data_IF_703396728467
#
_entry.id   IF_703396728467
#
_cell.length_a   1.000
_cell.length_b   1.000
_cell.length_c   1.000
_cell.angle_alpha   90.00
_cell.angle_beta   90.00
_cell.angle_gamma   90.00
#
_symmetry.space_group_name_H-M   'P 1'
#
loop_
_entity.id
_entity.type
_entity.pdbx_description
1 polymer ?
#
# COMPACT_ATOMS: atom_id res chain seq x y z
N UNK A 1 7.31 -20.83 -1.67
CA UNK A 1 6.33 -19.86 -1.65
C UNK A 1 5.93 -18.52 -1.88
N UNK A 2 6.27 -17.42 -2.92
CA UNK A 2 6.42 -16.74 -3.24
C UNK A 2 5.07 -15.72 -2.46
N UNK A 3 5.07 -14.22 -1.89
CA UNK A 3 4.35 -13.75 -1.91
C UNK A 3 4.70 -12.23 -2.32
N UNK A 4 3.31 -11.63 -2.84
CA UNK A 4 3.50 -10.24 -3.37
C UNK A 4 2.81 -9.00 -2.32
N UNK A 5 3.48 -8.14 -1.76
CA UNK A 5 2.95 -7.29 -0.73
C UNK A 5 2.72 -6.19 -1.20
N UNK A 6 1.63 -5.35 -1.50
CA UNK A 6 1.36 -4.23 -1.84
C UNK A 6 1.66 -3.38 -0.86
N UNK A 7 2.74 -2.35 -0.87
CA UNK A 7 4.02 -1.48 -0.34
C UNK A 7 4.15 -0.47 -0.45
N UNK A 8 3.82 0.34 0.45
CA UNK A 8 3.78 2.19 0.41
C UNK A 8 4.59 2.81 1.21
N UNK A 9 5.87 2.00 1.58
CA UNK A 9 6.81 2.09 2.64
C UNK A 9 6.22 2.87 4.05
N UNK A 10 5.46 2.59 4.16
CA UNK A 10 4.94 2.87 5.62
C UNK A 10 5.05 1.73 6.85
N UNK A 11 4.62 2.12 8.04
CA UNK A 11 4.83 0.98 9.04
C UNK A 11 4.18 -0.18 8.94
N UNK A 12 3.12 -0.14 8.57
CA UNK A 12 2.18 -1.56 8.69
C UNK A 12 2.03 -2.43 7.56
N UNK A 13 2.38 -1.69 5.96
CA UNK A 13 3.22 -2.63 5.17
C UNK A 13 4.37 -3.52 5.58
N UNK A 14 5.46 -2.23 6.04
CA UNK A 14 6.77 -3.05 6.43
C UNK A 14 6.70 -3.98 7.79
N UNK A 15 6.15 -3.88 8.55
CA UNK A 15 5.53 -5.07 9.64
C UNK A 15 4.69 -5.73 9.10
N UNK A 16 3.72 -6.04 8.15
CA UNK A 16 3.59 -6.70 7.71
C UNK A 16 4.66 -7.90 6.23
N UNK A 17 5.53 -7.40 5.85
CA UNK A 17 6.47 -7.89 5.41
C UNK A 17 7.18 -8.92 6.29
N UNK A 18 7.71 -7.98 7.27
CA UNK A 18 8.62 -8.95 8.48
C UNK A 18 7.95 -10.07 8.91
N UNK A 19 6.45 -10.00 9.62
CA UNK A 19 5.79 -11.33 9.51
C UNK A 19 5.28 -12.26 8.74
N UNK A 20 5.32 -12.07 7.60
CA UNK A 20 5.20 -12.93 6.11
C UNK A 20 6.61 -13.49 6.16
N UNK A 21 7.80 -13.13 5.50
CA UNK A 21 9.30 -13.36 5.98
C UNK A 21 9.60 -14.41 6.07
N UNK A 22 9.12 -14.93 7.59
CA UNK A 22 9.26 -16.18 8.08
C UNK A 22 8.64 -17.73 7.56
N UNK A 23 7.61 -17.07 6.81
CA UNK A 23 6.58 -18.15 5.34
C UNK A 23 6.70 -18.28 3.96
N UNK A 24 7.19 -16.87 3.65
CA UNK A 24 7.48 -16.81 2.51
C UNK A 24 8.18 -15.90 2.01
N UNK A 25 8.41 -16.00 0.26
CA UNK A 25 9.73 -15.58 0.08
C UNK A 25 9.00 -14.24 -0.76
N UNK A 26 8.83 -13.15 0.00
CA UNK A 26 8.57 -11.94 0.15
C UNK A 26 9.14 -10.86 -0.80
N UNK A 27 8.10 -10.52 -2.00
CA UNK A 27 8.79 -9.34 -2.63
C UNK A 27 7.56 -8.44 -2.45
N UNK A 28 8.21 -6.92 -2.24
CA UNK A 28 7.30 -5.74 -1.91
C UNK A 28 6.69 -5.35 -3.41
N UNK A 29 5.52 -4.92 -3.89
CA UNK A 29 4.92 -4.20 -4.65
C UNK A 29 4.36 -3.00 -4.38
N UNK A 30 5.29 -2.04 -4.84
CA UNK A 30 4.44 -0.66 -4.98
C UNK A 30 3.66 -0.28 -6.21
N UNK A 31 2.66 0.12 -6.02
CA UNK A 31 1.61 -0.05 -6.96
C UNK A 31 1.59 1.59 -7.00
N UNK A 32 1.46 2.21 -8.14
CA UNK A 32 2.12 3.72 -8.69
C UNK A 32 0.88 3.92 -10.27
N UNK A 33 0.41 5.34 -10.25
CA UNK A 33 -0.64 5.53 -11.01
C UNK A 33 0.86 6.40 -11.93
N UNK A 34 1.62 6.80 -11.94
CA UNK A 34 2.91 7.74 -12.75
C UNK A 34 3.09 9.02 -12.21
N UNK A 35 1.92 9.57 -11.59
CA UNK A 35 1.70 10.83 -11.38
C UNK A 35 2.74 11.80 -10.67
N UNK A 36 3.60 11.04 -9.94
CA UNK A 36 4.83 11.42 -9.06
C UNK A 36 5.92 10.29 -8.80
N UNK A 37 7.07 10.91 -8.32
CA UNK A 37 7.97 10.17 -7.69
C UNK A 37 8.08 9.10 -6.89
N UNK A 38 6.59 8.92 -6.08
CA UNK A 38 6.09 8.13 -5.06
C UNK A 38 6.83 6.82 -4.88
N UNK A 39 6.90 5.83 -6.23
CA UNK A 39 7.40 4.62 -6.10
C UNK A 39 8.86 4.60 -5.68
N UNK A 40 9.58 5.87 -6.38
CA UNK A 40 11.24 5.88 -5.43
C UNK A 40 11.47 6.19 -4.14
N UNK A 41 10.15 6.55 -3.68
CA UNK A 41 10.16 6.45 -2.11
C UNK A 41 9.76 4.85 -1.05
N UNK A 42 9.09 4.35 -2.15
CA UNK A 42 8.67 3.00 -1.79
C UNK A 42 10.12 2.00 -1.62
N UNK A 43 10.94 2.20 -2.76
CA UNK A 43 11.94 1.88 -3.46
C UNK A 43 13.18 1.94 -1.71
N UNK A 44 13.15 3.51 -1.55
CA UNK A 44 14.00 3.84 0.01
C UNK A 44 14.24 3.15 0.85
N UNK A 45 12.42 2.83 1.13
CA UNK A 45 12.01 2.34 2.73
C UNK A 45 12.28 0.63 1.93
N UNK A 46 12.06 -0.02 1.22
CA UNK A 46 12.26 -0.97 0.51
C UNK A 46 13.56 -1.88 0.86
N UNK A 47 14.59 -0.87 0.40
CA UNK A 47 16.04 -0.95 0.82
C UNK A 47 16.58 -0.88 2.14
N UNK A 48 16.33 0.46 2.97
CA UNK A 48 16.21 0.06 4.02
C UNK A 48 15.71 -1.08 4.84
N UNK A 49 14.89 -1.90 4.41
CA UNK A 49 14.56 -3.07 5.14
C UNK A 49 15.16 -4.57 4.81
N UNK A 50 15.98 -4.79 3.15
CA UNK A 50 16.55 -5.31 2.83
C UNK A 50 15.58 -6.16 2.17
N UNK A 51 14.26 -5.58 1.87
CA UNK A 51 13.10 -6.53 0.81
C UNK A 51 13.39 -6.43 -0.78
N UNK A 52 13.06 -7.18 -1.73
CA UNK A 52 13.23 -6.84 -2.96
C UNK A 52 12.18 -6.59 -3.21
N UNK A 53 11.40 -5.46 -4.25
CA UNK A 53 10.59 -4.53 -4.80
C UNK A 53 10.22 -4.66 -6.12
N UNK A 54 9.33 -4.50 -6.56
CA UNK A 54 8.82 -4.37 -8.25
C UNK A 54 8.16 -3.17 -7.93
N UNK A 55 7.94 -2.56 -8.98
CA UNK A 55 6.84 -1.36 -9.73
C UNK A 55 5.60 -1.94 -10.46
N UNK A 56 4.64 -1.53 -10.28
CA UNK A 56 2.89 -2.06 -11.04
C UNK A 56 2.37 -0.94 -11.26
N UNK A 57 2.32 -0.46 -12.78
CA UNK A 57 1.64 0.52 -13.07
C UNK A 57 -0.02 0.48 -13.19
N UNK A 58 -0.59 1.18 -12.20
CA UNK A 58 -2.32 0.84 -12.21
C UNK A 58 -2.71 1.87 -13.31
N UNK A 59 -4.08 1.07 -13.80
CA UNK A 59 -4.75 1.66 -14.99
C UNK A 59 -4.92 3.57 -14.58
N UNK A 60 -4.73 4.25 -15.11
CA UNK A 60 -4.82 6.02 -14.97
C UNK A 60 -6.44 6.41 -15.09
N UNK A 61 -6.92 5.59 -15.80
CA UNK A 61 -8.63 5.83 -15.76
C UNK A 61 -9.46 5.51 -14.47
N UNK A 62 -8.37 4.25 -13.82
CA UNK A 62 -9.17 3.79 -11.86
C UNK A 62 -9.04 4.80 -11.59
N UNK A 63 -7.81 5.70 -11.55
CA UNK A 63 -7.02 6.81 -10.46
C UNK A 63 -7.77 8.24 -11.02
N UNK A 64 -8.20 8.38 -11.95
CA UNK A 64 -9.54 9.84 -12.83
C UNK A 64 -10.54 9.76 -11.78
N UNK A 65 -11.08 8.16 -12.06
CA UNK A 65 -12.81 7.59 -11.47
C UNK A 65 -12.88 7.73 -10.07
N UNK A 66 -11.62 7.37 -9.31
CA UNK A 66 -11.49 7.44 -7.57
C UNK A 66 -11.09 9.27 -7.77
N UNK A 67 -10.49 9.89 -8.09
CA UNK A 67 -10.61 11.77 -7.97
C UNK A 67 -12.29 12.16 -7.76
N UNK A 68 -13.25 11.59 -9.52
CA UNK A 68 -13.76 12.30 -9.44
C UNK A 68 -14.76 12.01 -7.92
N UNK A 69 -14.69 10.44 -8.03
CA UNK A 69 -15.89 10.17 -6.78
C UNK A 69 -14.92 10.73 -5.39
N UNK A 70 -14.11 10.99 -4.73
CA UNK A 70 -13.69 11.66 -4.26
C UNK A 70 -14.17 13.25 -3.59
N UNK A 71 -14.07 13.52 -5.11
CA UNK A 71 -14.62 15.07 -4.83
C UNK A 71 -16.16 15.24 -4.70
N UNK A 72 -16.84 14.13 -5.37
CA UNK A 72 -17.88 14.32 -5.23
C UNK A 72 -19.20 14.06 -3.91
N UNK A 73 -18.16 12.68 -3.67
CA UNK A 73 -18.27 12.52 -1.93
C UNK A 73 -17.99 13.29 -0.94
N UNK A 74 -17.40 14.26 -0.98
CA UNK A 74 -16.30 15.38 -0.48
C UNK A 74 -15.67 14.37 1.03
N UNK A 75 -15.32 13.32 0.73
CA UNK A 75 -14.33 12.23 1.49
C UNK A 75 -13.31 11.40 0.62
N UNK A 76 -12.22 11.10 1.14
CA UNK A 76 -11.60 10.27 -0.03
C UNK A 76 -11.77 8.56 0.56
N UNK A 77 -12.32 8.28 1.35
CA UNK A 77 -12.80 6.75 1.20
C UNK A 77 -12.89 6.05 0.48
N UNK A 78 -14.15 6.54 -0.28
CA UNK A 78 -14.50 5.68 -1.81
C UNK A 78 -13.58 5.15 -2.51
N UNK A 79 -12.99 6.32 -2.58
CA UNK A 79 -11.61 6.69 -3.97
C UNK A 79 -10.64 5.56 -3.87
N UNK A 80 -10.03 5.54 -2.43
CA UNK A 80 -8.78 5.27 -2.03
C UNK A 80 -9.38 3.47 -1.75
N UNK A 81 -10.45 2.78 -1.46
CA UNK A 81 -11.19 1.63 -1.64
C UNK A 81 -10.73 1.50 -3.09
N UNK A 82 -11.79 2.06 -4.09
CA UNK A 82 -11.05 1.49 -5.08
C UNK A 82 -9.80 1.52 -5.94
N UNK A 83 -8.94 2.19 -5.49
CA UNK A 83 -7.66 2.29 -5.96
C UNK A 83 -7.25 0.69 -5.73
N UNK A 84 -6.99 0.75 -4.37
CA UNK A 84 -6.83 -0.47 -3.36
C UNK A 84 -7.63 -1.29 -3.95
N UNK A 85 -8.54 -1.70 -4.27
CA UNK A 85 -9.00 -2.77 -5.05
C UNK A 85 -8.58 -3.22 -6.31
N UNK A 86 -8.51 -2.48 -7.04
CA UNK A 86 -7.39 -2.28 -8.88
C UNK A 86 -6.13 -2.91 -8.32
N UNK A 87 -5.59 -2.08 -7.22
CA UNK A 87 -4.02 -2.85 -7.00
C UNK A 87 -3.78 -3.92 -6.71
N UNK A 88 -4.72 -4.49 -5.68
CA UNK A 88 -4.42 -6.37 -5.30
C UNK A 88 -5.04 -6.88 -6.43
N UNK A 89 -5.82 -6.36 -7.28
CA UNK A 89 -6.37 -7.30 -8.59
C UNK A 89 -5.21 -7.19 -9.40
N UNK A 90 -4.52 -6.14 -9.80
CA UNK A 90 -3.80 -6.16 -10.41
C UNK A 90 -2.24 -7.18 -9.99
N UNK A 91 -1.81 -7.04 -8.64
CA UNK A 91 -0.80 -7.68 -8.31
C UNK A 91 -1.30 -9.39 -8.41
N UNK A 92 -2.54 -9.49 -8.01
CA UNK A 92 -2.60 -11.06 -8.33
C UNK A 92 -3.34 -11.34 -10.33
N UNK A 93 -3.35 -10.43 -10.74
CA UNK A 93 -2.66 -10.87 -12.17
C UNK A 93 -1.52 -11.01 -13.14
N UNK A 94 -0.44 -10.12 -12.06
CA UNK A 94 0.60 -9.68 -12.86
C UNK A 94 1.83 -11.09 -12.57
N UNK A 95 2.73 -10.99 -13.72
CA UNK A 95 3.71 -11.34 -13.77
C UNK A 95 4.93 -10.43 -13.74
N UNK A 96 6.09 -10.63 -12.77
CA UNK A 96 6.83 -9.76 -12.67
C UNK A 96 8.25 -9.65 -12.84
N UNK A 97 9.20 -9.16 -12.82
CA UNK A 97 10.37 -9.19 -13.01
C UNK A 97 11.12 -9.30 -12.03
N UNK A 98 11.99 -10.47 -11.10
CA UNK A 98 12.18 -10.55 -9.83
C UNK A 98 13.54 -10.43 -10.05
N UNK A 99 14.57 -10.11 -9.79
CA UNK A 99 16.22 -10.20 -9.52
C UNK A 99 16.74 -10.81 -10.93
N UNK A 100 15.87 -10.79 -12.01
CA UNK A 100 16.23 -11.40 -13.65
C UNK A 100 15.23 -12.63 -13.96
N UNK A 101 14.16 -12.85 -12.83
CA UNK A 101 13.26 -14.13 -13.16
C UNK A 101 11.88 -13.57 -13.21
N UNK A 102 11.06 -14.14 -14.26
CA UNK A 102 9.76 -13.95 -14.37
C UNK A 102 8.97 -14.21 -13.52
N UNK A 103 8.53 -14.02 -12.40
CA UNK A 103 7.54 -14.49 -11.56
C UNK A 103 6.36 -14.19 -10.84
N UNK A 104 4.96 -15.40 -10.77
CA UNK A 104 3.73 -14.94 -10.56
C UNK A 104 3.85 -15.14 -9.16
N UNK A 105 2.79 -14.51 -8.21
CA UNK A 105 2.98 -14.72 -6.66
C UNK A 105 1.69 -15.98 -6.21
N UNK A 106 2.53 -16.34 -5.60
CA UNK A 106 1.00 -17.90 -4.95
C UNK A 106 0.34 -17.34 -3.73
N UNK A 107 0.66 -16.05 -2.97
CA UNK A 107 0.21 -15.17 -2.40
C UNK A 107 0.33 -13.39 -2.63
N UNK A 108 -1.24 -12.66 -2.47
CA UNK A 108 -0.99 -11.62 -2.27
C UNK A 108 -1.40 -10.88 -0.99
N UNK A 109 -0.94 -10.15 -0.45
CA UNK A 109 -0.84 -9.21 0.96
C UNK A 109 -0.98 -8.14 1.01
N UNK A 110 -1.52 -7.01 1.70
CA UNK A 110 -1.47 -5.89 1.67
C UNK A 110 -0.97 -5.65 3.62
N UNK A 111 -1.12 -4.07 4.07
CA UNK A 111 -1.09 -4.04 5.60
C UNK A 111 -2.65 -3.55 6.57
N UNK A 112 -3.47 -3.84 6.03
CA UNK A 112 -4.43 -3.63 6.61
C UNK A 112 -4.24 -4.19 7.84
N UNK A 113 -4.99 -2.99 8.82
CA UNK A 113 -5.27 -3.83 9.91
C UNK A 113 -7.08 -4.24 10.47
N UNK A 114 -7.26 -4.72 11.35
CA UNK A 114 -8.26 -4.94 11.98
C UNK A 114 -9.16 -4.10 12.20
N UNK A 115 -8.75 -2.48 12.60
CA UNK A 115 -9.24 -1.21 13.04
C UNK A 115 -9.27 -0.26 11.60
N UNK A 116 -8.62 -0.85 10.55
CA UNK A 116 -8.40 0.15 9.59
C UNK A 116 -10.19 0.81 9.14
N UNK A 117 -9.96 2.29 8.63
CA UNK A 117 -11.63 2.45 8.00
C UNK A 117 -11.61 2.10 6.50
N UNK A 118 -10.50 2.78 6.09
CA UNK A 118 -10.26 2.35 4.12
C UNK A 118 -8.95 2.15 4.49
N UNK A 119 -8.15 1.31 3.27
CA UNK A 119 -8.73 0.46 2.82
C UNK A 119 -9.30 -0.61 3.77
N UNK A 120 -10.11 -1.42 3.29
CA UNK A 120 -10.08 -2.91 4.07
C UNK A 120 -10.92 -3.72 2.87
N UNK A 121 -10.16 -4.87 3.05
CA UNK A 121 -11.07 -6.20 2.81
C UNK A 121 -11.64 -6.75 2.97
N UNK A 122 -13.09 -7.17 2.59
CA UNK A 122 -13.94 -8.28 3.26
C UNK A 122 -13.63 -9.30 2.53
N UNK A 123 -13.97 -10.73 3.60
CA UNK A 123 -13.70 -11.90 3.42
C UNK A 123 -14.65 -12.41 1.93
N UNK A 124 -15.51 -11.68 1.40
CA UNK A 124 -16.17 -12.02 0.52
C UNK A 124 -15.49 -11.36 -0.66
N UNK A 125 -14.20 -10.34 -0.63
CA UNK A 125 -13.69 -9.70 -1.86
C UNK A 125 -12.32 -10.56 -1.77
N UNK A 126 -11.19 -10.82 -0.64
CA UNK A 126 -10.48 -11.84 -0.79
C UNK A 126 -10.55 -13.39 -1.88
N UNK A 127 -12.03 -13.73 -1.05
CA UNK A 127 -12.37 -14.84 -2.06
C UNK A 127 -12.60 -14.71 -3.50
N UNK A 128 -13.11 -13.70 -4.04
CA UNK A 128 -13.20 -13.42 -5.17
C UNK A 128 -11.85 -13.48 -5.87
N UNK A 129 -11.02 -12.74 -5.76
CA UNK A 129 -9.87 -12.74 -5.74
C UNK A 129 -8.82 -14.19 -5.82
N UNK A 130 -8.98 -14.59 -4.68
CA UNK A 130 -8.13 -16.18 -4.72
C UNK A 130 -9.14 -17.05 -5.82
N UNK A 131 -10.54 -17.06 -5.84
CA UNK A 131 -11.24 -17.75 -6.95
C UNK A 131 -10.65 -17.11 -8.24
N UNK A 132 -11.03 -16.20 -8.32
CA UNK A 132 -10.60 -15.62 -10.02
C UNK A 132 -8.96 -15.50 -10.32
N UNK A 133 -7.88 -15.49 -9.42
CA UNK A 133 -6.76 -15.58 -10.06
C UNK A 133 -5.78 -16.90 -9.66
N UNK A 134 -6.19 -17.48 -8.45
CA UNK A 134 -5.65 -19.00 -8.09
C UNK A 134 -4.51 -18.47 -7.33
N UNK A 135 -4.49 -17.63 -6.56
CA UNK A 135 -3.62 -16.95 -5.14
C UNK A 135 -4.22 -16.69 -4.19
N UNK A 136 -3.32 -17.02 -2.89
CA UNK A 136 -3.86 -16.45 -1.69
C UNK A 136 -3.80 -15.08 -1.18
N UNK A 137 -4.95 -14.51 -0.55
CA UNK A 137 -5.06 -13.47 0.10
C UNK A 137 -4.85 -13.16 1.24
N UNK A 138 -3.78 -12.37 1.88
CA UNK A 138 -3.32 -12.47 3.48
C UNK A 138 -3.14 -11.42 3.63
N UNK A 139 -3.84 -11.43 5.00
CA UNK A 139 -4.07 -9.76 5.87
C UNK A 139 -3.16 -10.14 7.41
N UNK A 140 -1.57 -10.12 7.21
CA UNK A 140 -1.26 -10.53 7.98
C UNK A 140 -0.85 -9.86 9.57
N UNK A 141 -1.81 -8.45 9.34
CA UNK A 141 -2.29 -7.37 10.74
C UNK A 141 -3.58 -7.71 11.06
N UNK A 142 -4.36 -7.92 10.89
CA UNK A 142 -6.12 -8.28 10.77
C UNK A 142 -6.35 -8.90 11.94
N UNK A 143 -5.63 -9.67 12.97
CA UNK A 143 -5.25 -10.25 13.45
C UNK A 143 -5.11 -9.05 14.89
N UNK A 144 -4.55 -8.15 14.89
CA UNK A 144 -3.99 -6.77 15.81
C UNK A 144 -4.80 -6.01 16.09
N UNK A 145 -4.72 -5.54 17.07
CA UNK A 145 -5.38 -4.16 17.47
C UNK A 145 -4.14 -3.19 17.35
N UNK A 146 -4.48 -1.94 17.40
CA UNK A 146 -3.45 -0.76 17.18
C UNK A 146 -2.46 -0.62 17.75
N UNK A 147 -2.66 -0.74 19.21
CA UNK A 147 -1.75 -0.60 20.32
C UNK A 147 -0.32 -1.81 20.14
N UNK A 148 -0.88 -3.18 19.82
CA UNK A 148 -0.40 -4.34 19.11
C UNK A 148 0.62 -4.60 17.99
N UNK A 149 0.35 -3.62 17.25
CA UNK A 149 0.62 -2.86 16.28
C UNK A 149 1.66 -1.81 16.48
N UNK A 150 1.84 -0.94 16.87
CA UNK A 150 2.60 0.05 17.65
C UNK A 150 3.51 -0.34 18.49
N UNK A 151 3.21 -1.34 19.47
CA UNK A 151 4.26 -2.10 20.18
C UNK A 151 5.49 -2.42 19.05
N UNK A 152 4.93 -3.46 18.28
CA UNK A 152 5.65 -4.30 17.21
C UNK A 152 6.30 -3.24 16.23
N UNK A 153 5.93 -2.30 15.87
CA UNK A 153 6.49 -1.51 15.01
C UNK A 153 7.68 -0.60 16.14
N UNK A 154 7.51 -0.30 17.73
CA UNK A 154 8.68 0.53 18.16
C UNK A 154 9.60 -0.54 18.68
N UNK A 155 9.39 -2.29 18.13
CA UNK A 155 10.15 -2.64 19.00
C UNK A 155 11.20 -3.08 17.41
N UNK A 156 10.80 -3.10 16.45
CA UNK A 156 11.09 -3.65 15.25
C UNK A 156 11.66 -2.54 14.14
N UNK A 157 11.23 -1.59 14.01
CA UNK A 157 11.04 -0.70 13.05
C UNK A 157 11.96 1.06 13.24
N UNK A 158 12.90 1.43 12.58
CA UNK A 158 12.22 2.66 12.84
C UNK A 158 12.43 3.81 11.80
N UNK A 159 11.67 4.31 12.70
CA UNK A 159 10.31 5.15 11.80
C UNK A 159 10.09 6.62 11.42
N UNK A 160 10.48 7.63 10.38
CA UNK A 160 10.12 8.67 10.67
C UNK A 160 8.39 9.14 10.88
N UNK A 161 7.77 9.97 11.53
CA UNK A 161 6.57 10.33 11.93
C UNK A 161 6.22 11.44 11.39
N UNK A 162 5.50 12.35 10.59
CA UNK A 162 5.18 13.65 10.22
C UNK A 162 3.85 13.89 9.93
N UNK A 163 3.44 15.24 9.57
CA UNK A 163 1.85 15.37 8.59
C UNK A 163 1.93 14.73 7.32
N UNK A 164 1.64 14.41 6.84
CA UNK A 164 1.17 14.05 6.00
C UNK A 164 1.40 14.61 4.50
N UNK A 165 1.30 15.97 4.05
CA UNK A 165 2.26 17.16 3.29
C UNK A 165 3.66 16.68 3.63
N UNK A 166 4.01 16.56 4.78
CA UNK A 166 5.69 16.44 5.53
C UNK A 166 6.27 15.25 4.68
N UNK A 167 5.50 13.96 4.80
CA UNK A 167 6.42 12.79 4.62
C UNK A 167 5.98 12.21 3.24
N UNK A 168 7.18 11.88 2.71
CA UNK A 168 7.17 11.47 1.88
C UNK A 168 7.11 9.95 1.71
N UNK A 169 6.23 9.66 0.76
CA UNK A 169 5.48 7.99 0.47
C UNK A 169 5.43 7.94 -0.60
N UNK A 170 5.70 6.21 -0.47
CA UNK A 170 5.55 5.24 -1.93
C UNK A 170 4.29 5.13 -2.05
N UNK A 171 2.90 5.61 -1.82
CA UNK A 171 1.90 5.43 -2.01
C UNK A 171 0.72 6.08 -2.55
N UNK A 172 -0.09 5.26 -3.33
CA UNK A 172 -1.04 5.94 -4.58
C UNK A 172 -2.08 7.09 -4.01
N UNK A 173 -2.02 7.44 -2.62
CA UNK A 173 -2.83 8.30 -1.99
C UNK A 173 -1.61 9.64 -2.22
N UNK A 174 -0.71 9.50 -2.52
CA UNK A 174 -0.02 10.81 -2.38
C UNK A 174 -0.26 11.35 -3.89
N UNK A 175 0.09 10.21 -5.02
CA UNK A 175 -0.55 10.31 -6.50
C UNK A 175 -1.97 10.81 -6.66
N UNK A 176 -2.82 10.63 -5.65
CA UNK A 176 -4.48 10.71 -5.88
C UNK A 176 -4.45 12.16 -5.47
N UNK A 177 -3.56 12.59 -4.42
CA UNK A 177 -3.58 14.12 -3.74
C UNK A 177 -3.16 15.18 -5.02
N UNK A 178 -1.97 14.54 -5.90
CA UNK A 178 -1.29 15.63 -7.05
C UNK A 178 -2.22 15.30 -8.10
N UNK A 179 -3.11 14.59 -8.36
CA UNK A 179 -4.32 14.59 -9.63
C UNK A 179 -5.37 15.18 -9.07
N UNK A 180 -5.99 15.00 -8.01
CA UNK A 180 -6.85 16.04 -7.75
C UNK A 180 -6.41 17.54 -7.49
N UNK A 181 -5.24 17.92 -7.51
CA UNK A 181 -5.05 19.17 -7.15
C UNK A 181 -4.64 19.65 -8.64
N UNK A 182 -4.24 18.96 -9.71
CA UNK A 182 -4.46 19.07 -11.40
C UNK A 182 -5.77 19.35 -11.68
N UNK A 183 -6.45 18.56 -11.14
CA UNK A 183 -7.96 18.43 -12.54
C UNK A 183 -9.11 19.63 -11.45
N UNK A 184 -8.95 19.53 -9.96
CA UNK A 184 -9.88 20.12 -9.60
C UNK A 184 -8.71 21.14 -8.25
N UNK A 185 -7.99 21.77 -8.06
CA UNK A 185 -7.57 22.77 -7.53
C UNK A 185 -7.00 21.98 -5.89
N UNK A 186 -6.30 23.39 -5.15
CA UNK A 186 -5.26 22.56 -4.27
C UNK A 186 -6.51 22.74 -3.06
N UNK A 187 -7.95 23.47 -3.34
CA UNK A 187 -8.77 23.64 -2.62
C UNK A 187 -9.61 22.53 -2.03
N UNK A 188 -9.80 21.26 -3.47
CA UNK A 188 -10.53 20.36 -3.25
C UNK A 188 -9.30 19.21 -2.36
N UNK A 189 -8.42 19.15 -2.93
CA UNK A 189 -7.73 18.45 -2.04
C UNK A 189 -7.91 18.52 -0.22
N UNK A 190 -7.72 20.03 -0.05
CA UNK A 190 -7.94 20.33 1.28
C UNK A 190 -9.35 20.22 1.87
N UNK A 191 -10.43 19.95 0.74
CA UNK A 191 -11.95 19.87 1.43
C UNK A 191 -12.12 19.06 1.24
N UNK A 192 -11.02 17.40 0.87
CA UNK A 192 -11.20 16.05 0.88
C UNK A 192 -10.77 15.64 1.59
N UNK A 193 -9.54 15.67 1.63
CA UNK A 193 -8.36 14.82 2.46
C UNK A 193 -8.44 15.36 3.96
N UNK A 194 -8.61 14.67 5.12
CA UNK A 194 -8.29 15.54 6.28
C UNK A 194 -6.96 15.63 6.55
N UNK A 195 -6.58 16.21 7.65
CA UNK A 195 -5.40 16.02 8.32
C UNK A 195 -4.77 15.30 8.63
N UNK A 196 -4.09 14.36 8.66
CA UNK A 196 -3.23 13.17 9.44
C UNK A 196 -2.08 12.72 9.24
N UNK A 197 -1.11 12.68 10.48
CA UNK A 197 0.23 11.99 10.35
C UNK A 197 0.31 10.95 9.56
N UNK A 198 1.26 10.70 9.03
CA UNK A 198 1.71 9.26 8.28
C UNK A 198 3.46 8.82 8.85
N UNK A 199 3.77 8.23 8.14
CA UNK A 199 4.63 7.40 9.06
C UNK A 199 5.90 6.98 7.28
N UNK A 200 6.81 7.23 7.68
CA UNK A 200 8.06 6.48 6.71
C UNK A 200 8.88 5.37 7.78
N UNK A 201 9.17 4.02 7.09
CA UNK A 201 10.28 3.43 7.38
C UNK A 201 11.76 3.62 7.04
N UNK A 202 12.35 3.93 7.50
CA UNK A 202 13.90 4.38 7.55
C UNK A 202 14.63 3.34 8.07
N UNK A 203 14.66 2.25 8.49
CA UNK A 203 15.55 0.99 9.12
C UNK A 203 14.99 0.04 9.55
N UNK A 204 15.93 -1.15 10.21
CA UNK A 204 15.54 -1.51 11.29
C UNK A 204 16.06 -1.51 11.87
N UNK A 205 15.54 -2.02 13.48
CA UNK A 205 16.11 -1.49 14.63
C UNK A 205 17.03 -3.01 15.26
N UNK A 206 18.01 -3.13 15.57
CA UNK A 206 18.92 -3.52 15.74
C UNK A 206 18.84 -4.44 16.83
N UNK A 207 18.94 -5.55 17.23
CA UNK A 207 18.39 -6.53 18.02
C UNK A 207 19.16 -6.92 19.02
#
# INVERSE_FOLDING_TARGET
MHAGLCYSGGKDSTLAALLLDSFYDVTLVAATVGVTDAADHAREAAEAVGFPLVTVELDEAVAHEAVDRMVADGYPRNGIQQVHDHALETVAAGEFEVAGTVETFDAIADGTRRDDRVPTVSRAQAQSIEDRYGVDYLAPLSGFGRSAVDDLVEATLVVETGPSEEIDKGDYEAELRALMAEEHGEEAVDEVFPDHDQTRVVGLRDR
#
